data_IF_250179887000
#
_entry.id   IF_250179887000
#
_cell.length_a   1.000
_cell.length_b   1.000
_cell.length_c   1.000
_cell.angle_alpha   90.00
_cell.angle_beta   90.00
_cell.angle_gamma   90.00
#
_symmetry.space_group_name_H-M   'P 1'
#
loop_
_entity.id
_entity.type
_entity.pdbx_description
1 polymer ?
#
# COMPACT_ATOMS: atom_id res chain seq x y z
N UNK A 1 48.56 -55.19 21.05
CA UNK A 1 47.36 -55.99 20.41
C UNK A 1 46.49 -54.64 20.68
N UNK A 2 46.30 -53.64 19.53
CA UNK A 2 45.51 -52.80 19.02
C UNK A 2 44.37 -52.97 20.09
N UNK A 3 43.25 -52.01 20.06
CA UNK A 3 41.66 -52.48 20.50
C UNK A 3 41.52 -50.97 19.96
N UNK A 4 41.31 -51.23 18.38
CA UNK A 4 40.36 -50.21 17.15
C UNK A 4 38.83 -49.72 18.44
N UNK A 5 38.90 -48.19 18.35
CA UNK A 5 37.66 -47.48 18.28
C UNK A 5 37.43 -47.33 18.00
N UNK A 6 35.47 -48.18 17.37
CA UNK A 6 35.04 -47.65 16.20
C UNK A 6 34.11 -46.25 16.26
N UNK A 7 34.36 -45.61 15.52
CA UNK A 7 33.81 -44.15 15.52
C UNK A 7 32.12 -44.41 15.65
N UNK A 8 31.29 -43.83 16.34
CA UNK A 8 30.06 -43.53 16.79
C UNK A 8 29.73 -42.46 15.36
N UNK A 9 29.28 -43.42 14.36
CA UNK A 9 28.31 -42.86 12.83
C UNK A 9 27.23 -41.84 13.04
N UNK A 10 27.90 -40.88 13.24
CA UNK A 10 26.67 -39.75 12.96
C UNK A 10 25.74 -40.08 12.06
N UNK A 11 24.65 -39.96 12.51
CA UNK A 11 23.50 -40.73 11.58
C UNK A 11 22.88 -39.68 10.49
N UNK A 12 23.28 -39.34 9.29
CA UNK A 12 22.87 -38.62 8.05
C UNK A 12 21.15 -37.93 8.68
N UNK A 13 21.31 -36.67 8.84
CA UNK A 13 19.74 -36.03 9.18
C UNK A 13 19.64 -36.17 7.09
N UNK A 14 18.37 -36.94 6.81
CA UNK A 14 18.03 -37.54 5.37
C UNK A 14 18.16 -36.30 5.02
N UNK A 15 18.45 -35.93 3.68
CA UNK A 15 18.76 -35.09 2.63
C UNK A 15 17.30 -34.68 2.07
N UNK A 16 16.44 -35.52 2.43
CA UNK A 16 14.70 -35.68 1.85
C UNK A 16 13.93 -34.26 2.70
N UNK A 17 14.32 -34.30 3.90
CA UNK A 17 13.42 -33.29 4.65
C UNK A 17 13.49 -32.11 4.25
N UNK A 18 15.07 -31.44 3.80
CA UNK A 18 15.85 -30.30 3.55
C UNK A 18 14.55 -30.19 2.70
N UNK A 19 14.74 -30.80 1.38
CA UNK A 19 13.89 -30.66 -0.04
C UNK A 19 12.34 -30.18 0.07
N UNK A 20 11.58 -30.84 1.13
CA UNK A 20 10.34 -30.31 1.45
C UNK A 20 10.00 -29.50 1.58
N UNK A 21 11.06 -28.92 3.15
CA UNK A 21 11.14 -27.66 3.56
C UNK A 21 11.19 -26.37 2.82
N UNK A 22 12.51 -26.33 1.91
CA UNK A 22 12.63 -25.76 0.71
C UNK A 22 11.24 -25.37 -0.03
N UNK A 23 10.71 -26.41 -0.86
CA UNK A 23 9.64 -26.24 -1.67
C UNK A 23 8.44 -25.61 -0.76
N UNK A 24 8.23 -26.07 0.32
CA UNK A 24 7.15 -24.95 1.02
C UNK A 24 7.52 -23.90 1.26
N UNK A 25 8.15 -23.08 1.73
CA UNK A 25 8.97 -21.99 1.88
C UNK A 25 8.77 -21.55 0.09
N UNK A 26 9.54 -21.83 -0.93
CA UNK A 26 8.98 -20.76 -1.91
C UNK A 26 7.91 -20.99 -2.62
N UNK A 27 7.24 -22.17 -2.52
CA UNK A 27 5.38 -21.94 -2.48
C UNK A 27 4.59 -20.89 -1.62
N UNK A 28 4.95 -21.24 -0.04
CA UNK A 28 4.25 -19.73 0.54
C UNK A 28 4.64 -18.12 0.29
N UNK A 29 6.34 -18.39 -0.77
CA UNK A 29 6.43 -17.13 -1.32
C UNK A 29 5.86 -16.55 -2.30
N UNK A 30 6.36 -17.66 -3.16
CA UNK A 30 5.06 -17.28 -5.04
C UNK A 30 3.57 -17.02 -4.51
N UNK A 31 2.79 -17.61 -3.39
CA UNK A 31 1.63 -17.30 -3.29
C UNK A 31 1.46 -15.96 -2.93
N UNK A 32 2.02 -15.50 -2.02
CA UNK A 32 2.12 -13.97 -1.35
C UNK A 32 2.74 -13.32 -2.74
N UNK A 33 3.42 -13.51 -3.41
CA UNK A 33 4.14 -12.63 -4.60
C UNK A 33 3.25 -12.66 -5.49
N UNK A 34 2.37 -13.29 -6.09
CA UNK A 34 1.38 -13.63 -6.74
C UNK A 34 0.05 -12.68 -6.26
N UNK A 35 -0.35 -12.62 -4.96
CA UNK A 35 -1.12 -12.12 -4.55
C UNK A 35 -1.13 -10.49 -4.62
N UNK A 36 0.27 -10.02 -4.25
CA UNK A 36 0.82 -9.02 -4.40
C UNK A 36 0.77 -8.15 -5.42
N UNK A 37 1.63 -9.14 -6.09
CA UNK A 37 1.09 -8.57 -7.88
C UNK A 37 0.19 -8.01 -8.35
N UNK A 38 -1.11 -9.35 -7.84
CA UNK A 38 -2.06 -8.74 -8.44
C UNK A 38 -2.70 -7.97 -7.76
N UNK A 39 -2.33 -7.14 -6.22
CA UNK A 39 -3.24 -6.24 -5.95
C UNK A 39 -2.56 -5.28 -6.40
N UNK A 40 -1.35 -5.05 -6.54
CA UNK A 40 -0.26 -3.92 -7.01
C UNK A 40 -0.23 -3.72 -8.38
N UNK A 41 -1.09 -4.69 -9.50
CA UNK A 41 -1.28 -4.09 -10.79
C UNK A 41 -2.85 -3.71 -10.94
N UNK A 42 -3.35 -3.96 -9.77
CA UNK A 42 -5.01 -3.64 -9.77
C UNK A 42 -5.03 -1.87 -9.39
N UNK A 43 -4.59 -2.03 -8.81
CA UNK A 43 -4.10 -0.38 -7.82
C UNK A 43 -3.03 0.48 -8.89
N UNK A 44 -2.18 0.21 -9.35
CA UNK A 44 -1.15 0.63 -10.45
C UNK A 44 -2.31 1.48 -11.46
N UNK A 45 -3.43 1.46 -12.05
CA UNK A 45 -4.37 1.96 -12.68
C UNK A 45 -4.84 3.12 -11.78
N UNK A 46 -5.35 3.07 -10.75
CA UNK A 46 -5.33 4.58 -10.23
C UNK A 46 -4.64 5.34 -9.59
N UNK A 47 -3.09 4.68 -9.34
CA UNK A 47 -1.76 5.29 -9.31
C UNK A 47 -0.83 5.95 -10.49
N UNK A 48 -1.56 5.61 -11.49
CA UNK A 48 -1.09 6.08 -12.55
C UNK A 48 -2.14 7.37 -13.22
N UNK A 49 -3.47 7.12 -13.01
CA UNK A 49 -4.55 8.31 -13.73
C UNK A 49 -5.18 9.11 -12.64
N UNK A 50 -5.26 8.95 -10.99
CA UNK A 50 -5.46 9.77 -9.84
C UNK A 50 -3.99 10.04 -9.69
N UNK A 51 -3.69 11.29 -10.48
CA UNK A 51 -2.78 12.13 -9.99
C UNK A 51 -2.66 12.64 -8.23
N UNK A 52 -3.76 12.51 -7.29
CA UNK A 52 -4.04 12.38 -5.92
C UNK A 52 -2.89 11.02 -5.44
N UNK A 53 -3.08 10.13 -6.03
CA UNK A 53 -2.70 8.89 -5.45
C UNK A 53 -1.29 8.43 -6.06
N UNK A 54 -1.36 9.29 -7.30
CA UNK A 54 0.53 9.12 -7.87
C UNK A 54 1.79 8.13 -6.87
N UNK A 55 1.76 9.02 -5.39
CA UNK A 55 2.61 8.60 -4.36
C UNK A 55 2.16 7.27 -4.17
N UNK A 56 0.86 6.35 -4.26
CA UNK A 56 1.24 5.12 -4.29
C UNK A 56 1.88 3.94 -4.84
N UNK A 57 2.95 4.55 -5.88
CA UNK A 57 3.83 3.93 -6.64
C UNK A 57 5.14 3.60 -5.58
N UNK A 58 5.07 4.20 -4.24
CA UNK A 58 6.21 4.29 -3.94
C UNK A 58 6.13 3.27 -2.70
N UNK A 59 4.90 3.26 -2.34
CA UNK A 59 4.22 2.61 -0.96
C UNK A 59 4.34 0.99 -0.96
N UNK A 60 4.70 -0.20 -2.03
CA UNK A 60 5.29 -1.35 -1.69
C UNK A 60 6.46 -1.08 -1.66
N UNK A 61 7.49 -0.32 -2.05
CA UNK A 61 8.82 -0.23 -1.62
C UNK A 61 8.61 0.19 -0.63
N UNK A 62 8.49 0.85 -0.11
CA UNK A 62 8.45 1.57 1.82
C UNK A 62 7.51 0.28 2.34
N UNK A 63 6.68 -0.51 2.32
CA UNK A 63 6.29 -1.21 2.80
C UNK A 63 7.05 -2.89 3.13
N UNK A 64 7.65 -3.13 1.83
CA UNK A 64 8.86 -3.93 1.77
C UNK A 64 9.85 -3.93 2.71
N UNK A 65 10.81 -2.73 2.33
CA UNK A 65 11.44 -1.90 3.20
C UNK A 65 11.39 -2.11 4.91
N UNK A 66 9.91 -1.20 4.94
CA UNK A 66 9.72 -1.57 6.70
C UNK A 66 9.45 -2.97 6.88
N UNK A 67 9.18 -3.74 6.46
CA UNK A 67 8.93 -5.40 6.03
C UNK A 67 10.56 -5.92 6.51
N UNK A 68 11.33 -5.23 5.86
CA UNK A 68 12.63 -5.98 6.05
C UNK A 68 13.35 -5.51 7.36
N UNK A 69 13.34 -3.92 7.49
CA UNK A 69 13.37 -3.36 8.99
C UNK A 69 13.16 -4.53 10.06
N UNK A 70 11.83 -4.61 9.56
CA UNK A 70 11.20 -5.35 10.98
C UNK A 70 11.83 -6.88 10.87
N UNK A 71 12.09 -7.42 10.14
CA UNK A 71 12.87 -8.65 10.14
C UNK A 71 13.88 -8.87 10.70
N UNK A 72 14.88 -8.17 10.79
CA UNK A 72 16.18 -8.19 10.86
C UNK A 72 16.19 -7.96 13.05
N UNK A 73 14.83 -6.95 13.15
CA UNK A 73 14.77 -7.12 14.72
C UNK A 73 13.63 -7.97 15.24
N UNK A 74 13.34 -9.02 14.22
CA UNK A 74 12.19 -10.08 15.07
C UNK A 74 12.26 -10.78 15.87
N UNK A 75 11.26 -10.61 16.73
CA UNK A 75 11.02 -11.55 18.22
C UNK A 75 11.37 -13.10 18.13
N UNK A 76 12.23 -13.71 18.86
CA UNK A 76 11.76 -15.23 18.72
C UNK A 76 10.02 -16.28 18.54
N UNK A 77 10.08 -16.96 17.67
CA UNK A 77 9.05 -17.31 17.53
C UNK A 77 8.42 -17.88 18.50
N UNK A 78 7.35 -17.56 19.02
CA UNK A 78 6.70 -18.17 20.49
C UNK A 78 6.37 -19.94 20.37
N UNK A 79 7.26 -20.66 20.82
CA UNK A 79 6.59 -22.37 20.82
C UNK A 79 5.81 -22.04 21.80
N UNK A 80 4.51 -23.19 21.27
CA UNK A 80 3.09 -23.21 21.73
C UNK A 80 3.39 -24.13 22.49
N UNK A 81 3.57 -23.63 24.00
CA UNK A 81 3.71 -24.68 25.37
C UNK A 81 4.61 -25.36 25.36
N UNK A 82 5.87 -24.32 26.00
CA UNK A 82 6.31 -25.51 27.30
C UNK A 82 5.85 -24.87 28.44
N UNK A 83 4.94 -24.66 29.19
CA UNK A 83 4.27 -25.03 30.69
C UNK A 83 6.08 -25.62 31.32
N UNK A 84 6.25 -24.62 32.01
CA UNK A 84 7.92 -24.70 32.47
C UNK A 84 8.05 -25.94 33.19
N UNK A 85 9.22 -27.01 33.05
CA UNK A 85 9.11 -28.32 33.19
C UNK A 85 9.00 -28.20 35.21
N UNK A 86 8.23 -28.15 35.85
CA UNK A 86 8.33 -28.56 37.11
C UNK A 86 9.60 -28.97 37.87
N UNK A 87 9.67 -28.24 39.38
CA UNK A 87 11.62 -28.34 39.50
C UNK A 87 11.96 -29.58 39.98
N UNK A 88 12.97 -29.44 39.98
CA UNK A 88 14.24 -30.84 39.54
C UNK A 88 13.97 -31.71 40.65
N UNK A 89 13.03 -31.95 41.71
CA UNK A 89 12.86 -33.13 42.71
C UNK A 89 11.87 -33.86 42.19
N UNK A 90 10.94 -34.04 41.24
CA UNK A 90 10.02 -34.80 40.76
C UNK A 90 10.50 -35.95 39.65
N UNK A 91 11.56 -35.64 39.75
CA UNK A 91 12.35 -36.65 38.55
C UNK A 91 13.16 -38.00 39.34
N UNK A 92 13.29 -38.47 40.05
CA UNK A 92 13.25 -39.36 40.64
C UNK A 92 12.67 -41.02 40.85
N UNK A 93 11.48 -40.55 40.69
CA UNK A 93 10.52 -41.98 40.22
C UNK A 93 9.95 -42.43 39.43
N UNK A 94 10.45 -41.82 38.15
CA UNK A 94 9.85 -42.31 36.59
C UNK A 94 10.43 -42.37 36.14
N UNK A 95 12.02 -43.58 36.87
CA UNK A 95 12.66 -43.83 35.29
C UNK A 95 12.55 -45.51 35.30
N UNK A 96 11.88 -46.47 36.43
CA UNK A 96 11.64 -47.65 35.53
C UNK A 96 10.55 -48.04 34.58
N UNK A 97 9.62 -47.40 34.10
CA UNK A 97 8.86 -48.12 32.98
C UNK A 97 8.13 -47.33 32.26
N UNK A 98 9.70 -47.12 31.15
CA UNK A 98 9.26 -46.48 30.34
C UNK A 98 10.23 -46.86 28.69
N UNK A 99 10.65 -48.03 28.87
CA UNK A 99 11.72 -48.33 27.81
C UNK A 99 10.48 -49.14 26.38
N UNK A 100 9.20 -49.02 26.40
CA UNK A 100 8.96 -49.64 25.05
C UNK A 100 7.59 -48.35 24.96
N UNK A 101 7.27 -47.76 25.36
CA UNK A 101 6.64 -46.52 25.23
C UNK A 101 7.14 -45.25 24.00
N UNK A 102 8.16 -45.37 23.81
CA UNK A 102 9.55 -44.24 23.68
C UNK A 102 9.02 -43.62 22.17
N UNK A 103 8.86 -44.66 21.02
CA UNK A 103 9.16 -44.66 19.74
C UNK A 103 7.60 -44.57 19.27
N UNK A 104 6.46 -44.57 19.65
CA UNK A 104 5.19 -44.41 19.47
C UNK A 104 5.20 -42.69 20.15
N UNK A 105 5.80 -42.79 20.78
CA UNK A 105 5.75 -40.79 21.34
C UNK A 105 6.47 -40.15 21.02
N UNK A 106 7.46 -40.53 20.16
CA UNK A 106 8.23 -39.82 19.23
C UNK A 106 7.61 -39.68 17.91
N UNK A 107 6.63 -40.47 17.22
CA UNK A 107 6.17 -40.78 16.09
C UNK A 107 4.84 -40.05 16.39
N UNK A 108 4.38 -39.78 17.66
CA UNK A 108 3.19 -38.63 17.93
C UNK A 108 3.59 -37.68 18.31
N UNK A 109 4.43 -37.15 17.70
CA UNK A 109 5.08 -35.76 17.44
C UNK A 109 3.97 -34.68 16.22
N UNK A 110 2.90 -34.98 16.87
CA UNK A 110 1.41 -34.82 16.30
C UNK A 110 1.88 -33.33 15.76
N UNK A 111 1.21 -32.97 14.22
CA UNK A 111 0.94 -32.06 13.53
C UNK A 111 -0.11 -31.19 14.44
N UNK A 112 0.73 -30.43 14.94
CA UNK A 112 -0.28 -28.94 15.24
C UNK A 112 -1.07 -28.74 14.43
N UNK A 113 -2.71 -29.09 14.76
CA UNK A 113 -2.85 -28.47 13.98
C UNK A 113 -3.62 -26.94 13.63
N UNK A 114 -3.33 -26.10 12.55
CA UNK A 114 -3.25 -24.96 12.52
C UNK A 114 -4.58 -24.35 13.06
N UNK A 115 -4.64 -23.01 13.82
CA UNK A 115 -5.31 -22.48 14.85
C UNK A 115 -6.56 -22.72 14.12
N UNK A 116 -7.81 -23.45 14.56
CA UNK A 116 -9.34 -23.67 13.36
C UNK A 116 -9.81 -22.43 12.80
N UNK A 117 -9.93 -21.18 13.82
CA UNK A 117 -9.97 -19.60 13.16
C UNK A 117 -9.03 -18.97 12.49
N UNK A 118 -8.13 -19.37 12.72
CA UNK A 118 -6.58 -18.53 11.64
C UNK A 118 -7.16 -19.60 9.85
N UNK A 119 -7.75 -20.89 10.14
CA UNK A 119 -8.20 -21.47 9.05
C UNK A 119 -9.09 -21.43 8.42
N UNK A 120 -10.31 -21.03 9.21
CA UNK A 120 -12.06 -20.52 8.63
C UNK A 120 -11.43 -19.17 7.70
N UNK A 121 -10.68 -18.26 8.87
CA UNK A 121 -10.34 -16.70 8.11
C UNK A 121 -9.91 -16.93 6.73
N UNK A 122 -8.92 -17.77 6.92
CA UNK A 122 -8.22 -17.76 5.25
C UNK A 122 -9.15 -18.69 4.17
N UNK A 123 -9.92 -19.40 4.59
CA UNK A 123 -10.83 -20.00 3.62
C UNK A 123 -11.87 -18.64 3.30
N UNK A 124 -12.13 -17.92 3.96
CA UNK A 124 -13.36 -16.93 3.90
C UNK A 124 -12.59 -16.00 3.01
N UNK A 125 -11.11 -15.57 3.27
CA UNK A 125 -10.70 -14.79 2.43
C UNK A 125 -10.59 -14.96 1.04
N UNK A 126 -9.78 -16.18 0.58
CA UNK A 126 -9.99 -16.93 -0.68
C UNK A 126 -11.32 -17.51 -1.09
N UNK A 127 -12.21 -17.42 -0.59
CA UNK A 127 -13.64 -17.36 -0.99
C UNK A 127 -14.07 -16.13 -1.47
N UNK A 128 -13.84 -15.08 -0.75
CA UNK A 128 -14.13 -13.88 -1.08
C UNK A 128 -13.55 -13.08 -2.21
N UNK A 129 -12.18 -13.62 -2.63
CA UNK A 129 -11.17 -13.28 -3.85
C UNK A 129 -11.75 -13.41 -4.93
N UNK A 130 -12.57 -14.76 -5.05
CA UNK A 130 -13.59 -14.71 -6.45
C UNK A 130 -14.50 -14.05 -6.74
N UNK A 131 -15.45 -13.39 -5.90
CA UNK A 131 -16.67 -12.28 -6.32
C UNK A 131 -15.86 -10.90 -6.21
N UNK A 132 -15.06 -10.52 -5.44
CA UNK A 132 -13.54 -9.09 -5.80
C UNK A 132 -13.87 -9.21 -6.77
N UNK A 133 -12.67 -10.47 -7.48
CA UNK A 133 -12.25 -10.09 -8.50
C UNK A 133 -12.84 -10.40 -9.85
N UNK A 134 -13.99 -10.84 -9.81
CA UNK A 134 -15.01 -10.85 -11.05
C UNK A 134 -15.67 -9.78 -11.02
N UNK A 135 -16.00 -8.90 -10.15
CA UNK A 135 -17.03 -7.73 -10.14
C UNK A 135 -15.65 -6.37 -9.94
N UNK A 136 -14.55 -6.18 -10.04
CA UNK A 136 -13.26 -5.48 -9.96
C UNK A 136 -12.83 -5.30 -11.39
N UNK A 137 -12.55 -6.59 -11.82
CA UNK A 137 -12.30 -6.07 -12.97
C UNK A 137 -13.02 -5.58 -14.41
N UNK A 138 -14.43 -6.12 -13.78
CA UNK A 138 -15.93 -4.67 -14.48
C UNK A 138 -16.17 -3.41 -14.33
N UNK A 139 -15.19 -3.43 -12.96
CA UNK A 139 -15.35 -1.93 -12.17
C UNK A 139 -14.33 -1.75 -11.59
N UNK A 140 -13.22 -1.10 -12.54
CA UNK A 140 -12.03 -0.67 -11.59
C UNK A 140 -12.07 0.40 -11.00
N UNK A 141 -13.12 1.09 -11.71
CA UNK A 141 -13.51 2.54 -10.41
C UNK A 141 -13.98 2.32 -9.62
N UNK A 142 -14.49 1.05 -9.02
CA UNK A 142 -14.96 0.94 -7.90
C UNK A 142 -14.22 0.38 -6.50
N UNK A 143 -14.02 1.86 -5.67
CA UNK A 143 -12.42 1.89 -5.29
C UNK A 143 -13.38 0.87 -3.32
N UNK A 144 -14.78 0.63 -3.54
CA UNK A 144 -14.69 -0.19 -2.45
C UNK A 144 -14.08 -1.88 -2.34
N UNK A 145 -14.16 -2.16 -4.05
CA UNK A 145 -13.80 -3.65 -4.17
C UNK A 145 -12.19 -3.27 -3.87
N UNK A 146 -11.58 -2.17 -4.40
CA UNK A 146 -9.93 -2.07 -3.93
C UNK A 146 -9.59 -2.16 -2.76
N UNK A 147 -10.13 -1.69 -1.26
CA UNK A 147 -10.49 -2.13 -0.09
C UNK A 147 -10.73 -3.62 0.19
N UNK A 148 -11.89 -4.28 -0.30
CA UNK A 148 -11.68 -5.51 -0.56
C UNK A 148 -10.47 -6.57 -0.42
N UNK A 149 -10.25 -6.34 -1.72
CA UNK A 149 -8.98 -6.81 -2.64
C UNK A 149 -8.20 -6.59 -1.54
N UNK A 150 -7.30 -5.07 -0.91
CA UNK A 150 -6.29 -5.02 -0.41
C UNK A 150 -6.95 -5.70 1.25
N UNK A 151 -7.58 -5.89 1.91
CA UNK A 151 -8.28 -6.35 2.81
C UNK A 151 -8.03 -7.86 2.68
N UNK A 152 -8.10 -8.85 1.33
CA UNK A 152 -8.06 -9.99 1.84
C UNK A 152 -6.40 -10.55 1.48
N UNK A 153 -5.46 -9.97 0.38
CA UNK A 153 -4.24 -9.70 0.66
C UNK A 153 -3.26 -9.40 2.10
N UNK A 154 -4.13 -8.26 2.54
CA UNK A 154 -3.57 -8.16 4.34
C UNK A 154 -3.52 -9.15 5.18
N UNK A 155 -4.67 -9.40 4.95
CA UNK A 155 -5.20 -10.44 5.94
C UNK A 155 -4.46 -12.39 5.97
N UNK A 156 -4.58 -12.43 4.36
CA UNK A 156 -3.88 -13.76 3.86
C UNK A 156 -2.38 -13.38 4.59
N UNK A 157 -1.59 -13.05 4.21
CA UNK A 157 -0.35 -12.21 4.32
C UNK A 157 -0.28 -12.20 5.88
N UNK A 158 -0.92 -11.31 6.96
CA UNK A 158 -0.94 -11.70 8.23
C UNK A 158 -1.23 -12.58 8.85
N UNK A 159 -1.88 -14.06 8.20
CA UNK A 159 -2.55 -15.21 8.57
C UNK A 159 -1.25 -15.82 8.43
N UNK A 160 -0.66 -15.86 7.07
CA UNK A 160 0.30 -16.75 7.13
C UNK A 160 1.69 -16.42 8.44
N UNK A 161 1.96 -15.18 8.43
CA UNK A 161 2.96 -14.59 9.27
C UNK A 161 2.38 -15.02 10.65
N UNK A 162 1.26 -15.01 10.95
CA UNK A 162 0.82 -15.74 11.87
C UNK A 162 0.96 -16.98 12.41
N UNK A 163 1.01 -17.90 11.25
CA UNK A 163 0.91 -19.41 11.81
C UNK A 163 2.96 -19.64 11.43
N UNK A 164 3.56 -18.91 11.23
CA UNK A 164 4.80 -19.33 11.23
C UNK A 164 5.91 -18.27 12.52
N UNK A 165 4.67 -17.63 12.86
CA UNK A 165 5.47 -16.98 14.18
C UNK A 165 4.88 -16.66 15.46
N UNK A 166 3.96 -16.82 15.44
CA UNK A 166 2.72 -16.92 16.38
C UNK A 166 2.60 -15.24 16.94
N UNK A 167 1.73 -14.83 17.91
CA UNK A 167 1.00 -13.81 17.91
C UNK A 167 2.15 -12.84 18.28
N UNK A 168 3.33 -12.48 18.68
CA UNK A 168 4.48 -11.69 18.16
C UNK A 168 5.05 -11.64 17.03
N UNK A 169 5.02 -12.02 16.32
CA UNK A 169 5.26 -11.76 14.66
C UNK A 169 3.98 -11.04 13.98
N UNK A 170 2.70 -11.51 14.40
CA UNK A 170 1.55 -11.16 13.63
C UNK A 170 1.71 -9.23 14.54
N UNK A 171 1.65 -8.57 15.76
CA UNK A 171 1.59 -7.64 15.69
C UNK A 171 2.94 -7.18 15.47
N UNK A 172 4.08 -7.77 15.41
CA UNK A 172 5.73 -7.19 14.91
C UNK A 172 5.42 -6.66 13.73
N UNK A 173 5.36 -7.68 12.29
CA UNK A 173 5.17 -7.33 11.26
C UNK A 173 3.02 -6.82 10.44
N UNK A 174 2.19 -6.52 12.13
CA UNK A 174 1.01 -5.90 11.23
C UNK A 174 1.22 -4.39 10.72
N UNK A 175 2.17 -3.36 10.71
CA UNK A 175 2.32 -2.15 10.57
C UNK A 175 2.74 -2.21 8.98
N UNK A 176 3.89 -2.63 9.18
CA UNK A 176 4.74 -2.97 7.56
C UNK A 176 3.34 -3.26 6.63
N UNK A 177 3.31 -4.33 6.87
CA UNK A 177 1.72 -5.20 5.77
C UNK A 177 0.31 -4.25 5.62
N UNK A 178 -0.06 -3.44 6.74
CA UNK A 178 -0.96 -2.85 6.84
C UNK A 178 -0.63 -0.78 5.75
N UNK A 179 0.87 -1.29 6.08
CA UNK A 179 1.16 0.46 5.29
C UNK A 179 0.72 0.08 3.79
N UNK A 180 0.28 -0.69 3.25
CA UNK A 180 -0.53 -0.69 1.72
C UNK A 180 -1.77 0.32 1.65
N UNK A 181 -2.40 0.23 2.78
CA UNK A 181 -3.92 0.61 3.03
C UNK A 181 -3.76 1.85 2.63
N UNK A 182 -2.45 2.99 3.24
CA UNK A 182 -2.47 4.21 2.63
C UNK A 182 -2.63 4.19 0.88
N UNK A 183 -2.11 3.70 0.12
CA UNK A 183 -2.07 3.81 -1.59
C UNK A 183 -3.59 3.06 -1.99
N UNK A 184 -4.35 3.00 -1.15
CA UNK A 184 -5.62 2.44 -1.20
C UNK A 184 -6.66 3.90 -1.63
N UNK A 185 -7.26 4.03 -2.70
CA UNK A 185 -8.19 5.15 -2.88
C UNK A 185 -9.38 5.45 -1.82
N UNK A 186 -9.57 6.22 -1.14
CA UNK A 186 -10.16 6.76 0.09
C UNK A 186 -12.22 6.23 -0.56
N UNK A 187 -13.11 5.86 -0.34
CA UNK A 187 -14.34 5.31 -0.67
C UNK A 187 -15.22 7.02 -1.42
N UNK A 188 -15.43 7.13 -2.58
CA UNK A 188 -15.78 8.63 -2.43
C UNK A 188 -16.33 9.27 -1.75
N UNK A 189 -17.55 8.74 -1.62
CA UNK A 189 -18.63 9.00 -0.10
C UNK A 189 -17.51 10.02 0.76
N UNK A 190 -16.91 9.38 0.81
CA UNK A 190 -15.69 10.41 2.33
C UNK A 190 -15.01 11.34 1.57
N UNK A 191 -14.36 10.83 0.41
CA UNK A 191 -12.82 11.59 -0.28
C UNK A 191 -13.97 12.88 -0.97
N UNK A 192 -15.13 12.71 -1.37
CA UNK A 192 -15.32 14.01 -2.39
C UNK A 192 -16.10 14.93 -1.04
N UNK A 193 -16.73 14.96 -0.07
CA UNK A 193 -16.99 15.70 0.57
C UNK A 193 -16.08 16.49 1.39
N UNK A 194 -14.83 16.24 1.91
CA UNK A 194 -13.50 15.76 2.81
C UNK A 194 -12.64 17.21 1.72
N UNK A 195 -12.64 16.42 0.37
CA UNK A 195 -11.98 17.41 -0.92
C UNK A 195 -12.65 18.73 -0.63
N UNK A 196 -13.64 18.69 -1.12
CA UNK A 196 -14.79 20.04 -1.68
C UNK A 196 -14.93 20.94 -0.03
N UNK A 197 -15.28 20.42 0.52
CA UNK A 197 -15.44 20.94 1.71
C UNK A 197 -14.07 21.77 2.42
N UNK A 198 -12.35 21.23 2.12
CA UNK A 198 -11.40 21.91 2.21
C UNK A 198 -10.77 22.97 1.09
N UNK A 199 -11.28 22.28 0.29
CA UNK A 199 -10.89 23.26 -1.24
C UNK A 199 -12.25 25.19 -0.80
N UNK A 200 -13.29 24.52 -0.25
CA UNK A 200 -14.38 26.07 -0.44
C UNK A 200 -13.52 26.74 1.10
N UNK A 201 -12.55 25.89 1.94
CA UNK A 201 -12.11 26.76 3.41
C UNK A 201 -11.34 27.61 2.84
N UNK A 202 -10.32 26.77 2.26
CA UNK A 202 -8.88 27.19 2.07
C UNK A 202 -9.38 28.26 0.62
N UNK A 203 -10.45 28.26 0.01
CA UNK A 203 -10.75 29.40 -1.13
C UNK A 203 -10.93 30.71 -0.24
N UNK A 204 -11.95 30.40 0.58
CA UNK A 204 -12.70 31.56 1.78
C UNK A 204 -11.32 32.38 2.41
N UNK A 205 -10.78 31.49 2.94
CA UNK A 205 -9.76 32.11 4.10
C UNK A 205 -8.56 32.51 3.20
N UNK A 206 -8.16 32.26 2.25
CA UNK A 206 -7.16 32.76 1.16
C UNK A 206 -7.71 34.18 0.48
N UNK A 207 -8.56 34.16 0.04
CA UNK A 207 -9.54 35.47 -0.99
C UNK A 207 -9.68 36.52 0.78
N UNK A 208 -9.71 36.27 1.78
CA UNK A 208 -10.25 37.14 3.25
C UNK A 208 -8.48 37.56 3.23
N UNK A 209 -7.44 36.37 3.44
CA UNK A 209 -6.14 36.93 3.58
C UNK A 209 -5.74 37.81 2.76
N UNK A 210 -6.03 37.45 1.35
CA UNK A 210 -5.73 38.45 -0.62
C UNK A 210 -6.22 39.73 0.28
N UNK A 211 -7.79 39.61 0.45
CA UNK A 211 -8.43 41.34 1.07
C UNK A 211 -7.45 42.07 1.51
N UNK A 212 -6.99 41.92 3.05
CA UNK A 212 -6.32 42.29 4.02
C UNK A 212 -4.78 42.45 3.25
N UNK A 213 -4.21 42.14 2.33
CA UNK A 213 -2.93 41.93 1.63
C UNK A 213 -3.02 43.42 0.89
N UNK A 214 -4.35 43.44 0.69
CA UNK A 214 -4.34 44.58 -0.61
C UNK A 214 -5.70 44.22 -1.38
N UNK A 215 -5.42 42.91 -2.16
CA UNK A 215 -5.47 42.52 -3.34
C UNK A 215 -6.72 41.92 -3.34
N UNK A 216 -7.47 43.01 -4.32
CA UNK A 216 -9.49 42.34 -4.45
C UNK A 216 -9.53 40.91 -4.80
N UNK A 217 -10.31 40.09 -4.28
CA UNK A 217 -10.17 38.84 -4.36
C UNK A 217 -11.87 38.12 -3.99
N UNK A 218 -12.31 37.84 -5.39
CA UNK A 218 -14.28 37.10 -4.83
C UNK A 218 -14.18 36.22 -4.98
N UNK A 219 -14.96 35.56 -4.14
CA UNK A 219 -14.91 33.67 -3.91
C UNK A 219 -16.06 33.07 -4.69
N UNK A 220 -15.72 32.43 -5.72
CA UNK A 220 -16.76 31.93 -6.71
C UNK A 220 -16.77 30.21 -6.64
N UNK A 221 -17.28 30.03 -5.74
CA UNK A 221 -17.16 28.56 -5.03
C UNK A 221 -15.68 28.08 -4.98
N UNK A 222 -14.97 27.04 -5.71
CA UNK A 222 -13.79 26.80 -5.19
C UNK A 222 -12.64 27.78 -6.25
N UNK A 223 -13.23 28.64 -6.94
CA UNK A 223 -12.43 29.55 -7.52
C UNK A 223 -12.70 31.24 -6.97
N UNK A 224 -11.42 32.10 -7.14
CA UNK A 224 -10.95 33.31 -6.57
C UNK A 224 -10.80 33.80 -8.03
N UNK A 225 -11.54 35.30 -7.79
CA UNK A 225 -12.20 36.03 -9.53
C UNK A 225 -11.04 37.49 -8.45
N UNK A 226 -10.43 37.48 -9.18
CA UNK A 226 -9.20 38.45 -9.11
C UNK A 226 -9.08 39.49 -10.31
N UNK A 227 -8.19 40.85 -10.36
CA UNK A 227 -9.03 41.82 -11.58
C UNK A 227 -8.33 41.04 -12.92
N UNK A 228 -7.04 40.53 -12.81
CA UNK A 228 -6.25 40.04 -13.99
C UNK A 228 -7.09 38.34 -14.65
N UNK A 229 -8.24 37.62 -14.00
CA UNK A 229 -8.34 36.71 -13.85
C UNK A 229 -9.14 35.59 -12.53
N UNK A 230 -9.07 34.06 -13.12
CA UNK A 230 -9.56 33.37 -12.35
C UNK A 230 -8.38 33.00 -11.88
N UNK A 231 -8.08 32.48 -10.25
CA UNK A 231 -7.05 31.68 -9.60
C UNK A 231 -8.25 30.39 -9.27
N UNK A 232 -8.20 29.13 -9.83
CA UNK A 232 -9.10 28.05 -9.19
C UNK A 232 -8.05 27.63 -8.14
N UNK A 233 -8.69 27.47 -7.18
CA UNK A 233 -7.72 26.29 -5.74
C UNK A 233 -9.02 24.91 -6.30
N UNK A 234 -8.45 24.59 -8.11
CA UNK A 234 -8.59 23.38 -8.76
C UNK A 234 -7.40 22.65 -8.32
N UNK A 235 -7.59 21.30 -9.24
CA UNK A 235 -6.58 19.94 -8.96
C UNK A 235 -5.49 20.11 -8.84
N UNK A 236 -5.09 21.21 -9.66
CA UNK A 236 -3.31 21.62 -9.39
C UNK A 236 -3.30 21.95 -7.96
N UNK A 237 -3.83 22.61 -7.29
CA UNK A 237 -3.69 23.27 -6.50
C UNK A 237 -4.52 22.04 -5.08
N UNK A 238 -4.66 21.25 -5.19
CA UNK A 238 -5.31 19.68 -4.48
C UNK A 238 -4.36 19.89 -3.27
N UNK A 239 -4.68 20.66 -2.11
CA UNK A 239 -4.15 20.50 -0.69
C UNK A 239 -4.30 19.09 -0.46
N UNK A 240 -5.00 17.83 -1.14
CA UNK A 240 -5.30 16.60 -1.02
C UNK A 240 -4.04 16.01 -1.09
N UNK A 241 -3.48 15.83 -2.53
CA UNK A 241 -2.41 15.45 -2.91
C UNK A 241 -1.04 15.33 -1.55
N UNK A 242 -0.72 16.93 -1.22
CA UNK A 242 -0.55 17.07 0.09
C UNK A 242 -0.58 16.36 1.26
N UNK A 243 -2.12 15.97 1.42
CA UNK A 243 -2.70 15.55 2.64
C UNK A 243 -2.26 14.21 2.34
N UNK A 244 -2.40 12.92 1.63
CA UNK A 244 -2.18 12.02 1.90
C UNK A 244 -1.10 11.65 1.30
N UNK A 245 -0.20 12.20 0.97
CA UNK A 245 1.19 12.64 0.83
C UNK A 245 1.51 12.47 2.07
N UNK A 246 1.67 13.68 2.50
CA UNK A 246 1.94 14.18 3.93
C UNK A 246 1.47 12.67 4.94
N UNK A 247 0.41 11.99 5.35
CA UNK A 247 -0.47 11.27 5.33
C UNK A 247 0.64 10.18 6.03
N UNK A 248 1.33 9.43 4.39
CA UNK A 248 2.18 8.51 3.87
C UNK A 248 3.07 8.97 4.67
N UNK A 249 3.92 10.24 4.69
CA UNK A 249 4.99 10.43 4.93
C UNK A 249 4.93 10.19 6.85
N UNK A 250 4.54 10.94 7.48
CA UNK A 250 3.90 10.78 8.94
C UNK A 250 4.28 9.48 9.19
N UNK A 251 3.29 8.51 8.62
CA UNK A 251 3.29 7.14 8.90
C UNK A 251 5.00 6.52 9.13
N UNK A 252 5.12 7.23 7.67
CA UNK A 252 6.43 5.98 7.45
C UNK A 252 8.11 6.26 8.39
N UNK A 253 7.68 7.96 8.66
CA UNK A 253 8.90 8.21 9.87
C UNK A 253 8.68 7.74 10.98
N UNK A 254 7.60 8.07 11.49
CA UNK A 254 6.86 7.28 12.78
C UNK A 254 7.26 5.91 13.24
N UNK A 255 7.12 5.23 11.86
CA UNK A 255 7.62 3.59 11.59
C UNK A 255 9.33 3.32 11.62
N UNK A 256 10.16 4.28 11.23
CA UNK A 256 11.45 4.50 10.88
C UNK A 256 11.79 5.07 12.36
N UNK A 257 11.28 5.92 12.66
CA UNK A 257 11.38 6.48 14.00
C UNK A 257 11.11 5.36 15.20
N UNK A 258 10.39 4.00 14.98
CA UNK A 258 10.14 3.13 16.15
C UNK A 258 9.15 3.67 17.28
N UNK A 259 8.45 4.76 16.54
CA UNK A 259 7.40 6.13 17.77
C UNK A 259 6.45 4.76 17.97
N UNK A 260 5.84 4.88 19.64
CA UNK A 260 4.68 4.66 20.05
C UNK A 260 3.43 5.22 19.49
N UNK A 261 2.65 4.45 18.99
CA UNK A 261 1.31 4.24 17.89
C UNK A 261 0.45 6.06 18.45
N UNK A 262 0.91 6.53 19.73
CA UNK A 262 -0.07 8.15 19.93
C UNK A 262 1.17 9.09 18.91
N UNK A 263 2.33 8.45 19.44
CA UNK A 263 3.20 9.36 18.80
C UNK A 263 3.27 9.43 17.25
N UNK A 264 2.98 8.33 16.38
CA UNK A 264 2.61 7.99 15.38
C UNK A 264 1.66 8.86 14.71
N UNK A 265 0.22 8.74 15.35
CA UNK A 265 -0.65 9.64 15.06
C UNK A 265 -0.46 10.62 15.04
N UNK A 266 0.14 11.31 15.97
CA UNK A 266 0.65 13.01 16.27
C UNK A 266 1.39 13.50 15.64
N UNK A 267 2.74 12.66 14.56
CA UNK A 267 3.06 12.50 13.61
C UNK A 267 2.60 12.88 12.50
N UNK A 268 1.67 11.83 12.18
CA UNK A 268 0.53 11.88 10.65
C UNK A 268 -0.36 13.27 10.80
N UNK A 269 -0.91 13.17 11.89
CA UNK A 269 -1.61 14.69 12.20
C UNK A 269 -0.85 15.72 12.06
N UNK A 270 0.06 15.88 13.09
CA UNK A 270 1.11 17.49 12.68
C UNK A 270 1.31 17.27 11.02
N UNK A 271 2.24 16.86 10.45
CA UNK A 271 2.58 16.63 9.35
C UNK A 271 1.18 16.68 7.79
N UNK A 272 0.09 16.39 8.29
CA UNK A 272 -1.37 16.85 7.80
C UNK A 272 -1.34 18.64 7.98
N UNK A 273 -1.90 18.91 9.26
CA UNK A 273 -1.71 20.37 9.49
C UNK A 273 -0.42 21.44 9.13
N UNK A 274 0.91 20.69 8.64
CA UNK A 274 2.17 21.20 7.92
C UNK A 274 1.54 21.37 6.31
N UNK A 275 1.18 20.65 5.63
CA UNK A 275 0.50 20.24 4.83
C UNK A 275 -0.39 21.28 3.99
N UNK A 276 -1.47 20.90 5.13
CA UNK A 276 -2.62 22.37 4.94
C UNK A 276 -1.98 23.64 5.06
N UNK A 277 -1.23 23.92 5.61
CA UNK A 277 -0.75 25.62 6.28
C UNK A 277 -0.07 25.65 4.89
N UNK A 278 1.10 25.12 4.61
CA UNK A 278 1.57 25.26 3.65
C UNK A 278 1.23 25.62 1.72
N UNK A 279 -0.20 24.96 1.88
CA UNK A 279 -0.93 24.83 0.86
C UNK A 279 -2.04 26.12 0.52
N UNK A 280 -2.22 26.36 2.22
CA UNK A 280 -2.83 27.79 2.35
C UNK A 280 -2.29 29.15 1.68
N UNK A 281 -0.73 28.89 2.37
CA UNK A 281 0.40 29.96 1.96
C UNK A 281 0.41 29.81 0.74
N UNK A 282 0.20 29.07 -0.40
CA UNK A 282 0.11 28.54 -2.00
C UNK A 282 -1.29 29.74 -2.11
N UNK A 283 -2.24 29.52 -2.05
CA UNK A 283 -3.30 29.62 -2.45
C UNK A 283 -3.23 31.70 -2.54
N UNK A 284 -3.15 31.74 -1.31
CA UNK A 284 -2.71 33.61 -0.83
C UNK A 284 -1.24 34.06 -2.18
N UNK A 285 -0.55 32.99 -1.89
CA UNK A 285 0.92 33.53 -3.28
C UNK A 285 0.07 33.57 -4.38
N UNK A 286 -0.81 32.81 -5.09
CA UNK A 286 -0.79 32.32 -6.28
C UNK A 286 -2.16 33.50 -6.59
N UNK A 287 -2.71 34.28 -5.48
CA UNK A 287 -4.10 34.95 -5.85
C UNK A 287 -2.96 36.09 -5.84
N UNK A 288 -2.42 36.86 -5.34
CA UNK A 288 -1.38 38.03 -5.49
C UNK A 288 -0.60 38.29 -6.35
N UNK A 289 0.12 36.77 -6.89
CA UNK A 289 0.75 37.29 -8.40
C UNK A 289 0.22 37.06 -9.42
N UNK A 290 -1.34 36.49 -9.62
CA UNK A 290 -2.22 36.41 -10.45
C UNK A 290 -2.57 38.01 -10.56
N UNK A 291 -2.97 38.67 -9.18
CA UNK A 291 -3.72 40.09 -9.72
C UNK A 291 -2.49 41.27 -9.92
N UNK A 292 -1.25 40.46 -9.81
CA UNK A 292 0.04 41.65 -10.54
C UNK A 292 0.79 41.12 -11.53
N UNK A 293 0.54 40.05 -12.36
CA UNK A 293 1.32 39.49 -13.23
C UNK A 293 0.58 39.56 -14.50
N UNK A 294 1.39 39.03 -15.93
CA UNK A 294 0.54 39.04 -17.18
C UNK A 294 -0.37 37.64 -16.50
N UNK A 295 -1.36 36.90 -17.21
CA UNK A 295 -1.70 35.62 -17.17
C UNK A 295 -0.86 34.40 -18.03
N UNK A 296 0.30 34.99 -18.35
CA UNK A 296 1.22 33.82 -19.66
C UNK A 296 2.12 33.30 -18.70
N UNK A 297 2.67 34.13 -17.54
CA UNK A 297 3.64 33.72 -16.29
C UNK A 297 2.97 33.06 -15.38
N UNK A 298 2.01 32.59 -15.03
CA UNK A 298 1.14 32.62 -14.01
C UNK A 298 1.16 30.60 -13.90
N UNK A 299 1.37 30.05 -15.06
CA UNK A 299 1.76 28.84 -15.23
C UNK A 299 2.93 27.94 -14.55
N UNK A 300 4.10 29.40 -14.35
CA UNK A 300 5.47 28.89 -14.51
C UNK A 300 5.50 28.86 -13.01
N UNK A 301 4.95 29.98 -12.26
CA UNK A 301 4.75 29.76 -10.52
C UNK A 301 3.70 29.15 -10.18
N UNK A 302 3.23 28.73 -10.72
CA UNK A 302 1.95 27.30 -10.04
C UNK A 302 2.93 26.40 -9.79
N UNK A 303 3.95 26.36 -10.37
CA UNK A 303 4.66 24.82 -10.62
C UNK A 303 5.74 25.02 -9.63
N UNK A 304 6.88 26.00 -9.85
CA UNK A 304 7.79 26.40 -8.80
C UNK A 304 6.99 26.30 -7.48
N UNK A 305 5.61 27.12 -6.80
CA UNK A 305 5.29 26.72 -5.61
C UNK A 305 4.61 25.64 -5.38
N UNK A 306 4.57 24.77 -6.01
CA UNK A 306 4.10 23.03 -5.79
C UNK A 306 5.11 22.51 -5.60
N UNK A 307 6.48 22.61 -5.92
CA UNK A 307 7.37 21.59 -6.30
C UNK A 307 8.03 21.94 -4.65
N UNK A 308 8.60 23.38 -4.40
CA UNK A 308 8.73 24.07 -3.28
C UNK A 308 8.11 23.81 -1.96
N UNK A 309 6.49 23.81 -2.07
CA UNK A 309 6.14 22.88 -0.65
C UNK A 309 6.25 22.01 -0.40
N UNK A 310 6.26 20.62 -1.59
CA UNK A 310 6.39 19.09 -1.12
C UNK A 310 7.81 19.30 -0.32
N UNK A 311 8.49 19.51 -0.87
CA UNK A 311 9.75 20.18 0.03
C UNK A 311 10.16 20.54 1.12
N UNK A 312 9.48 21.42 1.26
CA UNK A 312 9.24 22.01 2.44
C UNK A 312 8.53 21.24 3.77
N UNK A 313 7.51 20.43 3.41
CA UNK A 313 6.31 19.80 4.06
C UNK A 313 7.16 18.50 4.40
N UNK A 314 7.69 18.03 2.82
CA UNK A 314 8.90 16.81 3.47
C UNK A 314 9.79 17.36 4.48
N UNK A 315 10.42 18.37 4.79
CA UNK A 315 11.65 18.74 5.63
C UNK A 315 10.92 19.06 6.95
N UNK A 316 10.03 19.62 7.19
CA UNK A 316 9.91 19.66 7.76
C UNK A 316 8.87 19.03 9.03
N UNK A 317 8.17 17.66 7.99
CA UNK A 317 7.73 16.01 8.49
C UNK A 317 9.13 15.63 9.20
N UNK A 318 10.17 15.83 8.44
CA UNK A 318 11.36 15.19 8.87
C UNK A 318 11.84 15.30 10.33
N UNK A 319 11.92 17.21 10.23
CA UNK A 319 11.84 18.05 11.49
C UNK A 319 11.23 17.17 13.03
N UNK A 320 9.73 17.25 12.49
CA UNK A 320 8.79 16.90 13.80
C UNK A 320 9.25 15.38 13.84
N UNK A 321 9.25 14.50 13.51
CA UNK A 321 9.90 13.36 13.55
C UNK A 321 11.35 13.17 14.20
N UNK A 322 12.21 13.60 14.34
CA UNK A 322 13.37 13.71 15.01
C UNK A 322 13.02 14.09 16.28
N UNK A 323 12.61 15.46 16.33
CA UNK A 323 12.14 16.09 17.48
C UNK A 323 11.24 15.14 18.38
N UNK A 324 10.26 14.18 17.88
CA UNK A 324 9.29 13.36 18.71
C UNK A 324 9.92 12.20 19.15
N UNK A 325 11.19 11.92 18.29
CA UNK A 325 12.40 10.89 18.39
C UNK A 325 13.00 10.96 19.22
N UNK A 326 13.74 11.96 19.87
CA UNK A 326 14.86 12.93 20.48
C UNK A 326 14.36 12.59 22.00
N UNK A 327 12.87 12.32 22.84
CA UNK A 327 12.44 11.57 23.75
C UNK A 327 12.39 10.40 24.09
N UNK A 328 12.97 9.53 23.39
CA UNK A 328 13.27 7.89 23.42
C UNK A 328 14.88 7.10 23.54
N UNK A 329 15.70 8.27 23.51
CA UNK A 329 17.25 7.55 24.26
C UNK A 329 16.88 7.02 25.66
N UNK A 330 16.25 6.62 25.99
CA UNK A 330 16.42 6.15 27.38
C UNK A 330 15.11 4.90 27.92
N UNK A 331 16.32 3.63 27.19
CA UNK A 331 16.51 2.47 28.22
C UNK A 331 17.60 1.62 27.23
N UNK A 332 18.50 1.28 26.61
CA UNK A 332 19.14 0.44 27.21
C UNK A 332 18.82 -0.95 27.92
N UNK A 333 17.76 -1.66 28.16
CA UNK A 333 17.69 -2.65 29.16
C UNK A 333 17.27 -4.00 27.76
N UNK A 334 17.78 -4.14 26.75
CA UNK A 334 18.16 -5.13 26.50
C UNK A 334 19.18 -6.16 26.46
N UNK A 335 19.36 -6.95 27.40
CA UNK A 335 19.99 -7.42 28.22
C UNK A 335 20.38 -8.58 27.11
N UNK A 336 21.71 -8.34 26.70
CA UNK A 336 22.50 -9.04 25.49
C UNK A 336 22.37 -10.50 25.93
N UNK A 337 21.16 -11.14 25.97
CA UNK A 337 21.48 -12.34 26.34
C UNK A 337 22.04 -13.13 24.73
N UNK A 338 23.54 -12.86 24.55
CA UNK A 338 24.55 -13.84 23.86
C UNK A 338 24.10 -15.47 24.39
N UNK A 339 23.33 -15.72 24.28
CA UNK A 339 22.88 -17.74 24.03
C UNK A 339 23.33 -17.90 22.66
N UNK A 340 23.52 -18.96 22.86
CA UNK A 340 24.18 -20.16 21.37
C UNK A 340 23.20 -19.50 20.23
N UNK A 341 23.18 -19.29 19.23
CA UNK A 341 21.86 -19.21 17.99
C UNK A 341 21.59 -20.15 18.09
N UNK A 342 20.45 -20.54 18.42
CA UNK A 342 19.92 -22.30 18.48
C UNK A 342 19.67 -21.98 16.92
N UNK A 343 20.50 -23.02 16.16
CA UNK A 343 19.89 -23.52 15.15
C UNK A 343 18.29 -23.45 14.84
N UNK A 344 17.51 -23.15 14.29
CA UNK A 344 16.06 -22.63 13.48
C UNK A 344 15.87 -24.28 13.66
N UNK A 345 15.29 -24.39 15.07
CA UNK A 345 15.14 -25.60 15.50
C UNK A 345 13.87 -26.01 15.55
N UNK A 346 13.42 -26.73 14.03
CA UNK A 346 12.66 -27.16 14.03
C UNK A 346 11.22 -28.03 14.73
N UNK A 347 10.24 -26.70 15.31
CA UNK A 347 9.09 -27.17 14.53
C UNK A 347 8.16 -25.92 15.07
N UNK A 348 8.24 -25.25 13.50
CA UNK A 348 7.11 -24.16 13.49
C UNK A 348 6.07 -25.11 12.58
N UNK A 349 4.98 -24.39 13.52
CA UNK A 349 3.59 -25.08 12.71
C UNK A 349 3.76 -24.38 11.49
N UNK A 350 4.01 -25.48 10.65
CA UNK A 350 4.43 -24.97 8.99
C UNK A 350 2.73 -25.70 8.37
N UNK A 351 2.44 -24.68 8.03
CA UNK A 351 1.21 -25.15 7.14
C UNK A 351 1.39 -26.16 5.86
N UNK A 352 0.76 -27.23 5.86
CA UNK A 352 0.95 -27.83 4.94
C UNK A 352 0.82 -27.50 3.67
N UNK A 353 1.52 -28.51 2.69
CA UNK A 353 2.09 -27.97 1.54
C UNK A 353 0.63 -28.38 0.60
N UNK A 354 -0.28 -29.32 1.31
CA UNK A 354 -1.66 -29.06 0.32
C UNK A 354 -2.20 -27.93 0.77
N UNK A 355 -2.12 -27.08 1.84
CA UNK A 355 -3.17 -26.30 1.72
C UNK A 355 -2.55 -24.67 1.00
N UNK A 356 -1.06 -24.66 0.59
CA UNK A 356 -0.70 -24.12 0.21
C UNK A 356 -0.77 -24.24 -1.46
N UNK A 357 -0.83 -25.86 -1.86
CA UNK A 357 -0.86 -25.79 -3.10
C UNK A 357 -2.33 -25.60 -3.77
N UNK A 358 -3.43 -25.91 -2.76
CA UNK A 358 -4.66 -25.52 -3.07
C UNK A 358 -4.77 -24.15 -3.10
N UNK A 359 -4.34 -23.54 -2.15
CA UNK A 359 -4.55 -21.80 -2.63
C UNK A 359 -4.14 -20.95 -3.40
N UNK A 360 -3.03 -21.90 -4.06
CA UNK A 360 -2.51 -21.26 -5.10
C UNK A 360 -3.04 -22.03 -6.30
N UNK A 361 -3.59 -22.86 -6.42
CA UNK A 361 -4.65 -23.68 -7.43
C UNK A 361 -6.01 -22.79 -7.61
N UNK A 362 -6.56 -22.40 -6.54
CA UNK A 362 -7.66 -21.48 -6.08
C UNK A 362 -7.20 -20.00 -6.84
N UNK A 363 -6.34 -19.49 -6.72
CA UNK A 363 -5.83 -18.35 -7.03
C UNK A 363 -5.61 -18.20 -8.87
N UNK A 364 -5.34 -19.37 -9.31
CA UNK A 364 -4.66 -19.20 -10.56
C UNK A 364 -5.91 -19.66 -11.05
N UNK A 365 -7.19 -20.30 -10.45
CA UNK A 365 -8.82 -20.37 -10.82
C UNK A 365 -9.28 -19.66 -10.74
N UNK A 366 -9.26 -18.51 -10.02
CA UNK A 366 -10.02 -17.41 -9.88
C UNK A 366 -9.32 -16.54 -11.20
N UNK A 367 -7.90 -16.11 -11.13
CA UNK A 367 -7.44 -14.92 -12.05
C UNK A 367 -7.60 -15.72 -13.50
N UNK A 368 -7.76 -17.04 -13.81
CA UNK A 368 -8.07 -17.63 -15.04
C UNK A 368 -9.59 -17.40 -15.75
N UNK A 369 -10.24 -17.86 -14.61
CA UNK A 369 -11.96 -18.32 -14.62
C UNK A 369 -12.24 -16.97 -14.68
N UNK A 370 -11.98 -15.85 -14.21
CA UNK A 370 -12.67 -14.01 -14.21
C UNK A 370 -11.89 -13.67 -15.49
N UNK A 371 -10.93 -13.99 -16.08
CA UNK A 371 -10.45 -13.66 -17.15
C UNK A 371 -10.94 -14.19 -18.58
N UNK A 372 -11.50 -16.13 -18.31
CA UNK A 372 -12.09 -16.94 -19.30
C UNK A 372 -13.21 -15.98 -19.54
N UNK A 373 -14.21 -15.96 -18.30
CA UNK A 373 -15.67 -15.36 -18.15
C UNK A 373 -15.93 -14.18 -19.13
N UNK A 374 -14.87 -13.48 -18.96
CA UNK A 374 -15.09 -11.78 -19.69
C UNK A 374 -14.65 -12.42 -21.05
N UNK A 375 -13.30 -12.74 -21.52
CA UNK A 375 -13.45 -13.33 -22.56
C UNK A 375 -14.40 -14.26 -23.35
N UNK A 376 -14.95 -14.87 -22.98
CA UNK A 376 -16.37 -15.68 -23.81
C UNK A 376 -17.31 -14.41 -23.63
N UNK A 377 -17.63 -13.76 -22.63
CA UNK A 377 -19.04 -13.06 -23.04
C UNK A 377 -18.72 -11.95 -24.14
N UNK A 378 -17.54 -11.40 -23.86
CA UNK A 378 -17.15 -10.30 -25.06
C UNK A 378 -16.73 -11.07 -26.49
N UNK A 379 -16.77 -12.36 -26.22
CA UNK A 379 -16.65 -13.23 -28.29
C UNK A 379 -17.59 -12.68 -28.87
N UNK A 380 -19.45 -11.95 -28.61
CA UNK A 380 -20.40 -11.72 -29.35
C UNK A 380 -20.30 -10.15 -28.99
N UNK A 381 -19.84 -9.13 -28.75
CA UNK A 381 -19.52 -7.92 -28.76
C UNK A 381 -19.59 -7.53 -30.45
N UNK A 382 -20.50 -6.97 -30.65
CA UNK A 382 -20.18 -6.24 -32.41
C UNK A 382 -19.11 -5.05 -31.86
N UNK A 383 -18.12 -5.62 -32.71
CA UNK A 383 -16.84 -4.43 -32.71
C UNK A 383 -17.46 -2.73 -32.78
N UNK A 384 -17.52 -2.25 -31.77
CA UNK A 384 -17.87 -0.80 -32.03
C UNK A 384 -17.84 -0.20 -33.56
N UNK A 385 -18.75 0.12 -34.05
CA UNK A 385 -19.09 0.98 -35.15
C UNK A 385 -17.81 1.63 -35.73
N UNK A 386 -16.81 1.12 -36.54
CA UNK A 386 -15.57 1.81 -37.03
C UNK A 386 -15.72 3.14 -37.83
N UNK A 387 -15.97 4.41 -37.41
CA UNK A 387 -16.23 5.62 -37.84
C UNK A 387 -14.59 5.98 -38.31
N UNK A 388 -14.63 6.79 -39.42
CA UNK A 388 -13.32 7.65 -39.83
C UNK A 388 -14.32 9.07 -40.09
N UNK A 389 -13.53 9.90 -39.74
CA UNK A 389 -13.85 11.55 -39.81
C UNK A 389 -13.12 11.60 -41.31
N UNK A 390 -13.36 12.25 -42.30
CA UNK A 390 -12.43 12.76 -43.68
C UNK A 390 -12.81 14.24 -43.56
N UNK A 391 -11.33 14.63 -42.68
CA UNK A 391 -10.87 16.07 -43.21
C UNK A 391 -11.19 16.78 -44.17
N UNK A 392 -11.52 18.70 -44.34
CA UNK A 392 -11.35 19.01 -45.43
C UNK A 392 -10.20 19.74 -45.49
N UNK A 393 -9.53 18.93 -45.68
CA UNK A 393 -7.81 19.37 -45.96
C UNK A 393 -7.59 20.30 -47.19
N UNK A 394 -8.87 20.18 -47.72
CA UNK A 394 -8.98 21.12 -49.24
C UNK A 394 -9.49 22.63 -48.57
N UNK A 395 -10.30 22.87 -48.00
CA UNK A 395 -10.86 24.10 -47.24
C UNK A 395 -10.37 25.33 -47.16
N UNK A 396 -9.97 26.72 -47.25
CA UNK A 396 -9.75 27.86 -47.29
C UNK A 396 -9.24 27.60 -45.72
N UNK A 397 -7.69 27.74 -45.66
CA UNK A 397 -7.09 28.31 -44.09
C UNK A 397 -7.39 26.83 -43.27
N UNK A 398 -7.07 25.84 -43.86
CA UNK A 398 -7.17 24.26 -42.72
C UNK A 398 -5.77 24.26 -42.25
N UNK A 399 -6.22 24.07 -41.24
CA UNK A 399 -4.72 23.58 -40.09
C UNK A 399 -5.45 22.56 -39.12
N UNK A 400 -4.15 21.68 -38.95
CA UNK A 400 -3.89 20.73 -37.61
C UNK A 400 -4.32 21.78 -36.20
N UNK A 401 -4.83 21.57 -35.21
CA UNK A 401 -4.90 22.41 -34.02
C UNK A 401 -4.56 21.18 -33.42
N UNK A 402 -3.19 21.46 -32.33
CA UNK A 402 -2.47 20.81 -31.45
C UNK A 402 -3.85 20.50 -30.40
N UNK A 403 -4.38 19.62 -29.83
CA UNK A 403 -5.10 19.73 -28.36
C UNK A 403 -4.37 19.52 -27.48
N UNK A 404 -4.45 20.65 -26.44
CA UNK A 404 -3.65 21.25 -25.38
C UNK A 404 -3.19 19.98 -24.48
N UNK A 405 -2.01 20.12 -23.62
CA UNK A 405 -2.21 18.10 -22.82
C UNK A 405 -3.12 18.41 -21.72
N UNK A 406 -2.96 19.75 -21.15
CA UNK A 406 -4.39 19.58 -19.87
C UNK A 406 -5.79 19.23 -21.01
N UNK A 407 -6.50 19.68 -21.63
CA UNK A 407 -7.36 19.51 -22.24
C UNK A 407 -7.22 17.93 -22.64
N UNK A 408 -6.29 16.84 -23.27
CA UNK A 408 -6.49 15.44 -23.20
C UNK A 408 -6.37 14.79 -21.73
N UNK A 409 -5.57 15.49 -20.76
CA UNK A 409 -5.61 14.95 -19.04
C UNK A 409 -7.24 14.98 -18.89
N UNK A 410 -8.06 16.23 -18.98
CA UNK A 410 -9.12 16.31 -18.72
C UNK A 410 -10.17 15.18 -19.14
N UNK A 411 -10.46 15.42 -20.63
CA UNK A 411 -11.48 14.88 -21.47
C UNK A 411 -10.79 13.04 -21.63
N UNK A 412 -9.40 12.63 -21.43
CA UNK A 412 -9.11 11.47 -21.41
C UNK A 412 -9.88 10.33 -22.83
N UNK A 413 -9.46 10.99 -23.86
CA UNK A 413 -9.55 10.60 -25.21
C UNK A 413 -8.79 9.60 -25.33
N UNK A 414 -9.25 8.46 -25.80
CA UNK A 414 -8.11 7.27 -26.46
C UNK A 414 -7.51 8.07 -27.93
N UNK A 415 -8.42 8.48 -28.63
CA UNK A 415 -7.98 9.33 -30.27
C UNK A 415 -8.85 10.41 -30.29
N UNK A 416 -8.09 11.91 -30.44
CA UNK A 416 -8.59 13.21 -30.52
C UNK A 416 -8.08 13.69 -31.73
N UNK A 417 -8.37 14.42 -32.41
CA UNK A 417 -7.48 15.84 -33.31
C UNK A 417 -8.63 16.67 -33.56
N UNK A 418 -7.73 17.86 -33.32
CA UNK A 418 -8.78 19.66 -33.55
C UNK A 418 -8.47 20.03 -34.62
N UNK A 419 -9.26 20.69 -35.38
CA UNK A 419 -8.40 21.13 -36.68
C UNK A 419 -9.86 22.74 -36.88
N UNK A 420 -9.22 23.37 -38.00
CA UNK A 420 -9.96 24.95 -37.89
C UNK A 420 -9.51 25.05 -39.63
N UNK A 421 -10.67 25.53 -40.03
CA UNK A 421 -10.62 25.96 -41.51
C UNK A 421 -12.22 27.13 -41.52
N UNK A 422 -12.03 28.07 -43.00
CA UNK A 422 -12.92 28.80 -43.23
C UNK A 422 -14.11 28.48 -44.38
N UNK A 423 -15.38 28.55 -44.01
CA UNK A 423 -16.12 28.12 -45.04
C UNK A 423 -16.37 29.24 -46.08
N UNK A 424 -16.08 28.99 -47.22
CA UNK A 424 -16.57 29.97 -48.32
C UNK A 424 -17.91 30.06 -48.27
N UNK A 425 -18.34 31.17 -48.61
CA UNK A 425 -19.65 31.03 -48.70
C UNK A 425 -20.56 31.67 -49.86
N UNK A 426 -19.41 31.03 -50.67
CA UNK A 426 -20.08 30.80 -52.19
C UNK A 426 -20.49 29.65 -52.86
N UNK A 427 -21.79 29.50 -52.67
CA UNK A 427 -22.26 28.91 -53.21
C UNK A 427 -24.16 29.01 -54.17
#
# INVERSE_FOLDING_TARGET
>A
MQKLATPFKVTDVSPLSGRHFRARVALSVLFLAALWFGLCRELSGEWSVNEQYNFGWFVPFFALYLFWLRWQDAPAAQIPNSKSPAEPWERRDRRQTREGSGERARAASEFQIPNPAAVAIGIAALLLLLPVRLFEIANPEWRLLAWGHTAIVVTLTLLLIWCLGGTAWLRHFAFPIAFILVAVPWPTSLETPVIQGLMRVVARVAAEASMLLGTPAEVEGNLIRVSNGLVGVNEACSGIRSLQTSLMIGLLFGELKRLSVLRRVALAVCAVAIALLANFVRAVFLVDIAATENLSEVGRWHDIAGYSIIALVFVAAMGVAYLLGKSETRNPKSEKRDGPQSAIGSRQSAIPLSYTAAAICWLLFVEIGTASWYRLHERNLISGVRWSVRWPEQAPNFRKLKIDEEIRAVLRFDHGEAAAWTISSEG
#
